data_IF_301081707501
#
_entry.id   IF_301081707501
#
_cell.length_a   1.000
_cell.length_b   1.000
_cell.length_c   1.000
_cell.angle_alpha   90.00
_cell.angle_beta   90.00
_cell.angle_gamma   90.00
#
_symmetry.space_group_name_H-M   'P 1'
#
loop_
_entity.id
_entity.type
_entity.pdbx_description
1 polymer ?
#
# COMPACT_ATOMS: atom_id res chain seq x y z
N UNK A 1 30.35 3.23 -22.17
CA UNK A 1 30.63 4.72 -21.54
C UNK A 1 30.58 4.68 -19.88
N UNK A 2 31.82 4.72 -19.24
CA UNK A 2 32.41 3.89 -18.04
C UNK A 2 31.61 5.25 -17.10
N UNK A 3 31.02 5.76 -16.17
CA UNK A 3 30.75 6.84 -15.26
C UNK A 3 31.73 6.81 -14.24
N UNK A 4 32.92 7.06 -13.90
CA UNK A 4 34.08 7.21 -12.89
C UNK A 4 33.40 7.81 -11.74
N UNK A 5 32.61 7.26 -11.10
CA UNK A 5 31.79 8.08 -9.74
C UNK A 5 33.48 8.52 -8.79
N UNK A 6 33.50 9.74 -8.89
CA UNK A 6 34.45 10.11 -7.88
C UNK A 6 33.63 9.96 -6.38
N UNK A 7 34.48 9.33 -5.44
CA UNK A 7 33.87 9.22 -3.97
C UNK A 7 33.90 10.96 -3.42
N UNK A 8 32.80 11.29 -2.88
CA UNK A 8 32.71 12.60 -2.27
C UNK A 8 33.63 12.52 -1.09
N UNK A 9 34.95 13.05 -1.08
CA UNK A 9 35.54 13.74 0.09
C UNK A 9 34.93 14.64 0.91
N UNK A 10 34.40 14.33 2.22
CA UNK A 10 33.78 14.78 3.07
C UNK A 10 34.26 13.92 4.09
N UNK A 11 35.02 14.05 5.34
CA UNK A 11 35.10 13.24 6.40
C UNK A 11 34.17 12.87 7.05
N UNK A 12 33.83 11.42 6.80
CA UNK A 12 32.50 10.59 7.27
C UNK A 12 31.97 10.32 8.33
N UNK A 13 31.40 10.83 9.01
CA UNK A 13 30.59 11.13 10.09
C UNK A 13 30.32 9.35 10.47
N UNK A 14 31.89 8.60 10.78
CA UNK A 14 31.53 7.57 10.72
C UNK A 14 31.39 7.28 12.50
N UNK A 15 31.80 7.67 13.26
CA UNK A 15 31.66 7.61 14.41
C UNK A 15 29.57 7.26 15.16
N UNK A 16 29.00 8.41 14.76
CA UNK A 16 27.72 8.54 14.46
C UNK A 16 26.67 7.13 14.39
N UNK A 17 27.70 6.86 12.68
CA UNK A 17 26.93 5.76 12.34
C UNK A 17 27.31 4.36 13.03
N UNK A 18 28.20 4.04 13.55
CA UNK A 18 28.44 3.81 14.10
C UNK A 18 28.02 2.92 15.77
N UNK A 19 27.91 3.94 16.19
CA UNK A 19 27.06 4.56 17.65
C UNK A 19 25.81 3.77 16.85
N UNK A 20 24.70 4.42 16.06
CA UNK A 20 23.79 3.80 15.54
C UNK A 20 23.54 2.48 15.20
N UNK A 21 24.39 1.82 14.96
CA UNK A 21 24.70 1.01 14.61
C UNK A 21 24.78 -0.48 15.95
N UNK A 22 24.43 0.87 17.14
CA UNK A 22 25.33 -0.26 18.70
C UNK A 22 26.47 -0.91 18.74
N UNK A 23 27.20 -0.05 17.99
CA UNK A 23 28.78 0.10 18.42
C UNK A 23 29.30 0.52 20.35
N UNK A 24 30.29 -0.46 20.63
CA UNK A 24 30.55 0.38 21.82
C UNK A 24 31.45 -0.05 22.52
N UNK A 25 32.44 -0.26 21.24
CA UNK A 25 34.03 -0.55 21.46
C UNK A 25 35.07 0.86 21.08
N UNK A 26 36.37 0.57 21.05
CA UNK A 26 36.76 1.55 21.65
C UNK A 26 37.46 3.11 20.95
N UNK A 27 36.06 3.23 19.75
CA UNK A 27 35.90 4.66 18.93
C UNK A 27 35.15 5.44 19.53
N UNK A 28 34.57 5.01 20.60
CA UNK A 28 33.46 5.39 21.52
C UNK A 28 33.90 6.38 22.53
N UNK A 29 35.11 6.33 22.79
CA UNK A 29 35.82 7.35 24.22
C UNK A 29 35.83 8.46 23.29
N UNK A 30 34.71 9.40 24.50
CA UNK A 30 34.40 10.85 24.21
C UNK A 30 35.40 12.15 24.42
N UNK A 31 36.70 11.17 24.85
CA UNK A 31 37.96 12.07 25.45
C UNK A 31 38.49 12.25 24.53
N UNK A 32 38.60 11.64 23.31
CA UNK A 32 39.87 11.88 22.03
C UNK A 32 38.67 11.98 20.95
N UNK A 33 39.26 13.13 20.05
CA UNK A 33 38.86 13.94 18.49
C UNK A 33 38.52 12.77 17.86
N UNK A 34 37.50 12.15 17.15
CA UNK A 34 36.83 11.21 16.16
C UNK A 34 38.15 11.52 14.93
N UNK A 35 38.19 12.67 14.51
CA UNK A 35 39.53 12.22 13.53
C UNK A 35 40.53 11.78 14.22
N UNK A 36 41.32 11.71 15.01
CA UNK A 36 42.38 11.23 15.58
C UNK A 36 42.23 10.26 16.21
N UNK A 37 41.44 9.88 16.99
CA UNK A 37 40.74 8.41 17.02
C UNK A 37 40.72 7.56 15.53
N UNK A 38 39.76 7.79 15.04
CA UNK A 38 40.06 7.14 13.46
C UNK A 38 41.22 6.66 12.71
N UNK A 39 42.18 8.49 12.48
CA UNK A 39 43.22 8.36 11.88
C UNK A 39 44.29 7.38 12.88
N UNK A 40 44.48 6.56 14.05
CA UNK A 40 45.08 5.69 14.59
C UNK A 40 44.69 4.45 14.45
N UNK A 41 43.27 4.42 14.42
CA UNK A 41 43.14 3.59 13.90
C UNK A 41 42.74 2.42 12.83
N UNK A 42 43.08 3.32 11.89
CA UNK A 42 43.17 2.93 10.00
C UNK A 42 45.10 3.10 9.64
N UNK A 43 46.08 3.82 10.50
CA UNK A 43 47.00 4.23 10.00
C UNK A 43 47.86 3.12 10.24
N UNK A 44 47.38 1.81 11.43
CA UNK A 44 47.83 0.15 11.45
C UNK A 44 47.52 -0.42 10.39
N UNK A 45 46.58 -0.21 9.68
CA UNK A 45 46.07 -1.25 8.09
C UNK A 45 45.16 -2.56 9.09
N UNK A 46 45.72 -3.68 8.49
CA UNK A 46 45.12 -5.19 8.84
C UNK A 46 46.20 -5.56 10.11
N UNK A 47 47.47 -4.83 10.46
CA UNK A 47 47.97 -4.91 11.58
C UNK A 47 47.37 -4.61 12.97
N UNK A 48 46.61 -3.30 13.11
CA UNK A 48 46.01 -3.04 14.16
C UNK A 48 44.82 -3.80 14.36
N UNK A 49 44.96 -4.07 15.93
CA UNK A 49 44.09 -5.04 16.45
C UNK A 49 42.33 -4.64 16.75
N UNK A 50 42.34 -3.05 16.77
CA UNK A 50 41.58 -2.59 16.94
C UNK A 50 40.34 -2.36 15.63
N UNK A 51 41.10 -1.65 14.57
CA UNK A 51 40.40 -1.89 13.38
C UNK A 51 40.00 -3.47 12.98
N UNK A 52 40.65 -4.67 13.47
CA UNK A 52 40.61 -5.75 12.10
C UNK A 52 39.24 -6.43 13.51
N UNK A 53 39.30 -5.79 14.89
CA UNK A 53 37.97 -6.09 15.65
C UNK A 53 36.96 -5.46 15.47
N UNK A 54 36.54 -4.02 14.68
CA UNK A 54 35.44 -3.58 14.41
C UNK A 54 35.40 -4.26 13.05
N UNK A 55 36.21 -4.51 12.19
CA UNK A 55 35.31 -5.67 11.24
C UNK A 55 35.03 -6.62 11.39
N UNK A 56 35.58 -7.51 12.29
CA UNK A 56 34.79 -8.61 12.83
C UNK A 56 33.49 -8.36 13.63
N UNK A 57 33.26 -7.34 14.66
CA UNK A 57 32.25 -7.09 14.99
C UNK A 57 31.18 -6.64 13.74
N UNK A 58 31.40 -5.83 12.26
CA UNK A 58 30.52 -5.70 11.65
C UNK A 58 29.89 -6.91 10.82
N UNK A 59 30.93 -7.58 10.27
CA UNK A 59 30.86 -8.85 9.67
C UNK A 59 29.99 -9.75 10.77
N UNK A 60 30.26 -10.24 12.21
CA UNK A 60 29.11 -10.90 12.64
C UNK A 60 28.20 -10.22 13.07
N UNK A 61 27.96 -9.07 12.68
CA UNK A 61 26.36 -8.32 12.41
C UNK A 61 25.55 -8.64 11.47
N UNK A 62 26.45 -8.54 10.27
CA UNK A 62 26.04 -8.79 8.87
C UNK A 62 25.92 -9.99 9.16
N UNK A 63 26.29 -11.06 9.63
CA UNK A 63 25.95 -12.91 9.69
C UNK A 63 24.72 -13.16 10.15
N UNK A 64 24.08 -11.87 11.33
CA UNK A 64 23.14 -12.91 11.73
C UNK A 64 21.77 -11.81 11.01
N UNK A 65 22.36 -11.32 9.84
CA UNK A 65 21.32 -10.81 8.90
C UNK A 65 21.09 -11.13 7.76
N UNK A 66 22.57 -11.45 7.33
CA UNK A 66 22.61 -12.16 5.28
C UNK A 66 23.74 -13.56 5.90
N UNK A 67 22.94 -14.56 5.27
CA UNK A 67 23.49 -15.73 5.16
C UNK A 67 24.78 -16.13 4.71
N UNK A 68 25.75 -15.37 5.72
CA UNK A 68 26.93 -15.07 4.95
C UNK A 68 27.86 -16.43 5.00
N UNK A 69 28.73 -17.06 4.55
CA UNK A 69 29.17 -18.25 4.85
C UNK A 69 30.52 -18.19 5.36
N UNK A 70 31.20 -16.86 4.68
CA UNK A 70 32.65 -16.68 4.93
C UNK A 70 32.53 -15.61 6.53
N UNK A 71 33.91 -15.63 7.16
CA UNK A 71 34.03 -14.76 8.24
C UNK A 71 35.26 -14.35 8.52
N UNK A 72 35.40 -13.44 9.18
CA UNK A 72 36.67 -12.70 9.75
C UNK A 72 36.81 -13.00 11.33
N UNK A 73 38.59 -13.37 11.59
CA UNK A 73 38.62 -13.13 12.89
C UNK A 73 39.52 -12.24 13.30
N UNK A 74 39.73 -11.31 14.47
CA UNK A 74 40.31 -10.47 14.85
C UNK A 74 41.86 -10.95 15.05
N UNK A 75 42.63 -9.79 14.77
CA UNK A 75 44.15 -9.99 14.85
C UNK A 75 44.80 -10.15 16.03
N UNK A 76 45.65 -11.06 16.42
CA UNK A 76 46.29 -10.87 17.90
C UNK A 76 47.80 -10.69 17.81
N UNK A 77 48.00 -10.00 16.47
CA UNK A 77 49.42 -9.22 16.36
C UNK A 77 49.42 -8.88 15.00
N UNK A 78 50.54 -8.68 14.92
CA UNK A 78 51.41 -7.88 13.10
C UNK A 78 51.03 -9.64 12.04
N UNK A 79 51.70 -10.44 12.75
CA UNK A 79 51.74 -11.93 12.06
C UNK A 79 50.63 -12.30 11.39
N UNK A 80 49.79 -11.70 12.09
CA UNK A 80 48.25 -12.71 11.74
C UNK A 80 47.02 -11.95 10.37
N UNK A 81 48.04 -10.20 9.90
CA UNK A 81 47.41 -9.36 9.00
C UNK A 81 47.34 -9.87 7.85
N UNK A 82 47.86 -11.27 7.46
CA UNK A 82 47.97 -11.50 5.92
C UNK A 82 46.64 -12.31 6.17
N UNK A 83 47.06 -13.64 7.23
CA UNK A 83 45.13 -14.20 6.94
C UNK A 83 44.24 -13.44 7.24
N UNK A 84 43.92 -12.22 8.23
CA UNK A 84 42.81 -11.53 8.26
C UNK A 84 42.65 -10.99 7.02
N UNK A 85 43.43 -10.22 5.90
CA UNK A 85 43.22 -9.88 4.35
C UNK A 85 42.91 -11.23 3.79
N UNK A 86 43.27 -12.05 3.82
CA UNK A 86 42.68 -13.37 2.74
C UNK A 86 41.17 -13.58 3.47
N UNK A 87 40.89 -13.90 4.76
CA UNK A 87 39.40 -14.02 5.07
C UNK A 87 38.61 -12.57 4.82
N UNK A 88 39.36 -11.74 4.81
CA UNK A 88 38.40 -10.52 4.45
C UNK A 88 37.82 -10.25 3.42
N UNK A 89 38.81 -10.83 2.15
CA UNK A 89 38.57 -11.15 0.76
C UNK A 89 37.61 -12.09 0.39
N UNK A 90 37.44 -13.46 0.69
CA UNK A 90 36.30 -14.19 1.27
C UNK A 90 35.27 -13.45 1.24
N UNK A 91 34.95 -12.57 2.66
CA UNK A 91 33.82 -11.54 2.82
C UNK A 91 33.34 -10.63 1.61
N UNK A 92 34.43 -9.97 1.21
CA UNK A 92 34.09 -9.00 0.61
C UNK A 92 33.65 -9.70 -1.07
N UNK A 93 33.98 -10.64 -1.28
CA UNK A 93 33.24 -11.63 -2.83
C UNK A 93 32.20 -11.79 -2.61
N UNK A 94 31.58 -12.35 -1.52
CA UNK A 94 30.26 -12.75 -1.21
C UNK A 94 29.78 -11.85 -1.16
N UNK A 95 29.90 -10.40 -0.20
CA UNK A 95 29.43 -9.15 -0.20
C UNK A 95 29.06 -8.29 -1.73
N UNK A 96 29.94 -9.17 -2.77
CA UNK A 96 29.75 -8.35 -4.24
C UNK A 96 30.17 -6.47 -3.88
N UNK A 97 31.34 -7.22 -3.14
CA UNK A 97 31.83 -5.37 -3.01
C UNK A 97 32.23 -4.71 -4.23
N UNK A 98 31.74 -3.65 -4.64
CA UNK A 98 32.06 -2.88 -6.05
C UNK A 98 33.28 -2.44 -6.06
N UNK A 99 33.67 -2.23 -4.71
CA UNK A 99 35.46 -1.33 -4.69
C UNK A 99 36.26 -1.89 -5.06
N UNK A 100 36.89 -1.95 -6.79
CA UNK A 100 38.01 -2.46 -7.08
C UNK A 100 39.27 -2.09 -6.07
N UNK A 101 38.97 -1.15 -4.93
CA UNK A 101 40.53 -1.25 -4.22
C UNK A 101 40.76 -1.94 -3.38
N UNK A 102 39.76 -2.79 -2.97
CA UNK A 102 39.25 -3.77 -1.73
C UNK A 102 39.27 -4.82 -2.92
N UNK A 103 39.32 -5.47 -4.06
CA UNK A 103 38.91 -7.10 -4.60
C UNK A 103 39.99 -6.79 -5.66
N UNK A 104 40.57 -6.08 -6.05
CA UNK A 104 41.55 -6.03 -7.04
C UNK A 104 43.02 -6.02 -6.71
N UNK A 105 44.33 -6.78 -6.94
CA UNK A 105 45.49 -6.66 -6.86
C UNK A 105 46.14 -7.66 -5.83
N UNK A 106 47.01 -7.76 -4.96
CA UNK A 106 47.90 -8.52 -4.46
C UNK A 106 46.83 -8.55 -3.43
N UNK A 107 46.27 -9.27 -2.51
CA UNK A 107 45.61 -9.39 -1.17
C UNK A 107 45.84 -8.92 0.10
N UNK A 108 47.06 -9.05 0.32
CA UNK A 108 47.47 -8.77 1.57
C UNK A 108 48.35 -7.23 1.69
N UNK A 109 48.02 -6.59 0.51
CA UNK A 109 48.31 -5.42 0.19
C UNK A 109 47.33 -4.30 -0.08
N UNK A 110 45.96 -5.14 0.27
CA UNK A 110 44.83 -4.18 -0.05
C UNK A 110 44.63 -3.33 1.29
N UNK A 111 44.77 -3.67 2.63
CA UNK A 111 44.15 -3.05 3.50
C UNK A 111 45.88 -2.48 4.32
N UNK A 112 46.54 -2.44 4.09
CA UNK A 112 47.91 -0.81 4.20
C UNK A 112 47.80 0.01 4.30
N UNK A 113 46.96 0.48 3.40
CA UNK A 113 46.88 1.92 3.10
C UNK A 113 45.64 2.60 4.27
N UNK A 114 45.68 3.86 4.71
CA UNK A 114 44.87 4.23 5.61
C UNK A 114 43.43 4.97 5.04
N UNK A 115 43.27 4.86 3.39
CA UNK A 115 42.18 5.01 3.17
C UNK A 115 41.16 3.94 2.32
N UNK A 116 42.31 2.91 2.05
CA UNK A 116 41.49 1.67 1.97
C UNK A 116 40.95 1.18 2.94
N UNK A 117 41.59 1.26 4.46
CA UNK A 117 40.47 0.97 5.34
C UNK A 117 39.77 2.09 5.58
N UNK A 118 39.35 2.92 5.73
CA UNK A 118 38.36 3.68 5.64
C UNK A 118 37.01 3.71 4.96
N UNK A 119 37.57 2.99 3.46
CA UNK A 119 36.61 2.66 2.54
C UNK A 119 36.25 1.15 3.17
N UNK A 120 36.59 0.36 3.22
CA UNK A 120 36.50 -0.82 3.64
C UNK A 120 35.05 -0.48 5.05
N UNK A 121 35.60 0.41 5.82
CA UNK A 121 34.51 0.47 6.75
C UNK A 121 33.49 0.93 6.69
N UNK A 122 33.24 1.97 6.03
CA UNK A 122 32.47 2.74 5.25
C UNK A 122 31.12 1.50 4.31
N UNK A 123 31.93 1.12 3.70
CA UNK A 123 31.06 -0.25 2.87
C UNK A 123 30.41 -1.18 3.93
N UNK A 124 31.40 -1.64 4.91
CA UNK A 124 30.70 -2.67 5.80
C UNK A 124 30.04 -2.21 7.24
N UNK A 125 29.81 -0.82 7.32
CA UNK A 125 29.18 0.22 7.88
C UNK A 125 27.82 0.78 7.04
N UNK A 126 27.51 0.58 5.67
CA UNK A 126 26.46 0.97 4.91
C UNK A 126 25.88 -0.21 4.75
N UNK A 127 26.54 -1.71 4.81
CA UNK A 127 25.84 -2.76 4.06
C UNK A 127 24.95 -3.21 5.04
N UNK A 128 25.48 -3.40 6.39
CA UNK A 128 25.17 -3.51 7.89
C UNK A 128 23.60 -2.79 7.59
N UNK A 129 23.86 -0.95 7.66
CA UNK A 129 22.78 -0.06 7.64
C UNK A 129 21.44 -0.76 6.71
N UNK A 130 22.01 -1.52 5.54
CA UNK A 130 21.15 -1.83 4.82
C UNK A 130 20.60 -2.79 5.02
N UNK A 131 21.51 -4.19 5.41
CA UNK A 131 21.22 -4.84 5.97
C UNK A 131 19.52 -5.16 6.92
N UNK A 132 19.83 -4.43 8.07
CA UNK A 132 18.89 -3.77 9.02
C UNK A 132 18.01 -3.28 8.80
N UNK A 133 18.18 -2.23 7.64
CA UNK A 133 16.44 -1.57 6.80
C UNK A 133 16.00 -2.77 6.22
N UNK A 134 16.66 -3.48 5.81
CA UNK A 134 15.57 -4.45 4.77
C UNK A 134 15.17 -5.68 5.84
N UNK A 135 15.36 -5.97 7.07
CA UNK A 135 15.19 -6.75 7.91
C UNK A 135 13.92 -5.65 9.31
N UNK A 136 14.26 -4.63 8.97
CA UNK A 136 13.44 -3.75 10.22
C UNK A 136 12.27 -3.14 8.87
N UNK A 137 11.88 -3.25 7.92
CA UNK A 137 10.92 -2.79 6.49
C UNK A 137 10.18 -4.70 6.89
N UNK A 138 8.67 -3.66 7.83
CA UNK A 138 7.90 -4.57 7.12
C UNK A 138 7.78 -5.76 5.80
N UNK A 139 8.53 -6.74 5.72
CA UNK A 139 7.96 -7.17 4.29
C UNK A 139 6.69 -6.73 3.87
N UNK A 140 6.54 -6.37 2.43
CA UNK A 140 5.30 -6.77 2.02
C UNK A 140 6.12 -7.69 1.54
N UNK A 141 5.18 -9.10 2.25
CA UNK A 141 5.13 -10.55 2.25
C UNK A 141 5.49 -10.33 0.76
N UNK A 142 6.84 -11.11 0.23
CA UNK A 142 7.26 -11.86 -1.02
C UNK A 142 5.66 -12.34 -1.66
N UNK A 143 4.65 -11.57 -2.26
CA UNK A 143 3.35 -11.86 -2.54
C UNK A 143 3.46 -13.93 -2.33
N UNK A 144 2.95 -14.02 -1.40
CA UNK A 144 2.19 -15.40 -0.99
C UNK A 144 1.19 -15.12 -1.81
N UNK A 145 1.90 -16.53 -3.08
CA UNK A 145 1.72 -15.82 -3.95
C UNK A 145 -0.17 -16.11 -4.18
N UNK A 146 -1.04 -14.77 -3.89
CA UNK A 146 -2.15 -15.51 -3.66
C UNK A 146 -2.90 -16.16 -4.21
N UNK A 147 -3.05 -16.34 -5.19
CA UNK A 147 -3.63 -16.88 -6.30
C UNK A 147 -2.65 -18.43 -6.31
N UNK A 148 -1.34 -18.64 -5.91
CA UNK A 148 -1.08 -20.02 -5.71
C UNK A 148 -1.83 -20.97 -4.56
N UNK A 149 -2.13 -19.56 -3.62
CA UNK A 149 -2.61 -20.01 -1.87
C UNK A 149 -4.19 -20.88 -2.23
N UNK A 150 -5.12 -19.07 -3.07
CA UNK A 150 -6.50 -19.92 -3.69
C UNK A 150 -5.87 -20.77 -4.52
N UNK A 151 -5.52 -21.27 -5.82
CA UNK A 151 -5.33 -22.22 -6.08
C UNK A 151 -5.34 -24.00 -5.63
N UNK A 152 -4.60 -23.88 -4.46
CA UNK A 152 -4.50 -24.68 -3.24
C UNK A 152 -5.76 -25.18 -2.60
N UNK A 153 -6.18 -23.96 -1.99
CA UNK A 153 -7.52 -24.47 -1.74
C UNK A 153 -9.01 -24.45 -2.15
N UNK A 154 -8.87 -24.33 -3.60
CA UNK A 154 -9.99 -24.78 -4.59
C UNK A 154 -9.42 -26.14 -4.93
N UNK A 155 -8.23 -26.49 -4.81
CA UNK A 155 -8.00 -28.29 -5.15
C UNK A 155 -7.79 -29.23 -4.15
N UNK A 156 -7.67 -28.65 -3.04
CA UNK A 156 -8.48 -29.19 -1.74
C UNK A 156 -9.94 -29.33 -1.47
N UNK A 157 -10.61 -28.31 -2.29
CA UNK A 157 -12.01 -28.22 -1.43
C UNK A 157 -12.48 -29.13 -2.81
N UNK A 158 -11.83 -29.34 -4.09
CA UNK A 158 -12.37 -30.42 -5.12
C UNK A 158 -11.81 -31.71 -4.66
N UNK A 159 -10.82 -31.94 -3.60
CA UNK A 159 -10.54 -33.34 -3.34
C UNK A 159 -9.50 -33.75 -4.47
N UNK A 160 -9.16 -33.04 -5.28
CA UNK A 160 -7.71 -33.45 -6.38
C UNK A 160 -6.57 -33.63 -5.35
N UNK A 161 -5.37 -34.67 -6.36
CA UNK A 161 -4.55 -34.68 -5.71
C UNK A 161 -3.38 -33.78 -5.81
N UNK A 162 -2.29 -33.27 -4.96
CA UNK A 162 -1.19 -32.94 -3.92
C UNK A 162 -0.26 -32.28 -5.52
N UNK A 163 -0.11 -33.62 -6.13
CA UNK A 163 0.54 -33.31 -7.02
C UNK A 163 0.51 -32.63 -8.18
N UNK A 164 -0.60 -32.03 -8.34
CA UNK A 164 -1.48 -30.77 -9.39
C UNK A 164 -0.47 -29.41 -9.44
N UNK A 165 0.19 -29.26 -8.52
CA UNK A 165 0.86 -28.14 -7.78
C UNK A 165 2.08 -27.83 -8.74
N UNK A 166 2.84 -28.92 -8.72
CA UNK A 166 4.41 -28.78 -9.82
C UNK A 166 3.71 -28.77 -11.22
N UNK A 167 2.66 -28.66 -11.51
CA UNK A 167 2.07 -28.89 -13.13
C UNK A 167 2.10 -27.63 -13.57
N UNK A 168 2.04 -26.72 -15.15
CA UNK A 168 1.93 -26.13 -15.39
C UNK A 168 0.76 -25.33 -15.31
N UNK A 169 0.29 -23.64 -14.51
CA UNK A 169 -1.32 -23.14 -14.04
C UNK A 169 -2.37 -23.70 -15.13
N UNK A 170 -2.01 -24.18 -16.46
CA UNK A 170 -3.21 -24.01 -17.32
C UNK A 170 -3.43 -25.57 -17.54
N UNK A 171 -2.67 -26.83 -17.16
CA UNK A 171 -2.74 -27.77 -16.97
C UNK A 171 -3.70 -27.97 -15.44
N UNK A 172 -3.49 -27.30 -14.38
CA UNK A 172 -4.16 -27.41 -13.05
C UNK A 172 -5.53 -26.77 -13.44
N UNK A 173 -5.93 -25.82 -13.91
CA UNK A 173 -6.99 -24.97 -14.07
C UNK A 173 -8.35 -25.76 -15.08
N UNK A 174 -7.36 -26.27 -16.19
CA UNK A 174 -8.41 -27.57 -16.60
C UNK A 174 -8.63 -28.14 -16.07
N UNK A 175 -7.99 -29.26 -15.09
CA UNK A 175 -8.34 -30.38 -14.18
C UNK A 175 -9.43 -29.59 -13.54
N UNK A 176 -9.27 -28.23 -13.02
CA UNK A 176 -10.19 -28.37 -11.86
C UNK A 176 -11.86 -27.29 -12.58
N UNK A 177 -11.11 -27.09 -14.25
CA UNK A 177 -12.92 -27.02 -14.78
C UNK A 177 -13.19 -28.06 -14.70
N UNK A 178 -12.88 -29.69 -15.22
CA UNK A 178 -13.13 -30.38 -15.61
C UNK A 178 -14.02 -31.09 -14.28
N UNK A 179 -13.33 -31.45 -13.32
CA UNK A 179 -13.83 -31.74 -11.78
C UNK A 179 -15.28 -31.28 -11.62
N UNK A 180 -14.98 -29.49 -11.22
CA UNK A 180 -16.31 -29.11 -11.25
C UNK A 180 -17.79 -29.47 -12.49
N UNK A 181 -17.42 -29.26 -13.53
CA UNK A 181 -18.19 -30.06 -14.30
C UNK A 181 -18.94 -31.16 -14.17
N UNK A 182 -17.78 -32.22 -13.55
CA UNK A 182 -18.39 -33.91 -13.38
C UNK A 182 -19.30 -33.56 -12.16
N UNK A 183 -18.72 -32.99 -10.75
CA UNK A 183 -19.30 -32.71 -9.62
C UNK A 183 -20.75 -31.72 -9.67
N UNK A 184 -20.98 -30.84 -11.31
CA UNK A 184 -21.81 -30.13 -11.19
C UNK A 184 -23.25 -30.79 -11.49
N UNK A 185 -22.72 -32.16 -12.73
CA UNK A 185 -23.46 -33.20 -13.47
C UNK A 185 -24.48 -34.29 -12.60
N UNK A 186 -23.56 -34.74 -11.49
CA UNK A 186 -24.05 -35.18 -10.25
C UNK A 186 -25.12 -34.73 -9.29
N UNK A 187 -25.28 -33.47 -9.42
CA UNK A 187 -26.01 -32.96 -8.34
C UNK A 187 -27.67 -33.29 -9.01
N UNK A 188 -28.78 -32.66 -8.03
CA UNK A 188 -30.31 -32.68 -8.81
C UNK A 188 -30.43 -31.32 -9.16
N UNK A 189 -31.38 -31.30 -10.46
CA UNK A 189 -32.20 -30.37 -11.08
C UNK A 189 -32.78 -29.07 -10.15
N UNK A 190 -32.98 -29.36 -9.25
CA UNK A 190 -34.25 -28.73 -8.48
C UNK A 190 -32.47 -27.48 -7.39
N UNK A 191 -31.39 -28.93 -7.38
CA UNK A 191 -30.14 -28.10 -6.10
C UNK A 191 -29.56 -26.95 -7.49
N UNK A 192 -29.93 -27.30 -8.90
CA UNK A 192 -29.39 -26.20 -10.11
C UNK A 192 -28.71 -25.21 -9.78
N UNK A 193 -27.62 -24.75 -9.03
CA UNK A 193 -26.71 -24.08 -9.37
C UNK A 193 -27.35 -22.80 -10.28
N UNK A 194 -27.70 -21.60 -10.19
CA UNK A 194 -28.77 -20.33 -10.90
C UNK A 194 -27.37 -20.16 -12.08
N UNK A 195 -27.99 -20.44 -13.14
CA UNK A 195 -27.14 -20.23 -14.45
C UNK A 195 -26.48 -18.79 -14.52
N UNK A 196 -25.60 -18.90 -15.18
CA UNK A 196 -24.30 -17.88 -15.34
C UNK A 196 -25.34 -16.85 -15.97
N UNK A 197 -24.67 -15.21 -15.83
CA UNK A 197 -25.70 -14.42 -16.16
C UNK A 197 -24.71 -14.37 -17.89
N UNK A 198 -23.62 -13.84 -17.85
CA UNK A 198 -23.02 -14.59 -19.04
C UNK A 198 -23.42 -15.95 -19.66
N UNK A 199 -24.14 -16.07 -20.86
CA UNK A 199 -24.24 -17.37 -21.71
C UNK A 199 -23.55 -17.32 -22.87
N UNK A 200 -22.95 -16.36 -23.44
CA UNK A 200 -22.31 -16.04 -24.33
C UNK A 200 -20.77 -16.04 -24.22
N UNK A 201 -19.80 -16.91 -24.80
CA UNK A 201 -18.27 -16.75 -25.18
C UNK A 201 -18.15 -15.83 -25.90
N UNK A 202 -17.26 -14.66 -25.15
CA UNK A 202 -16.45 -13.99 -25.42
C UNK A 202 -15.70 -13.54 -26.68
N UNK A 203 -15.47 -13.55 -27.91
CA UNK A 203 -14.49 -13.21 -28.81
C UNK A 203 -13.14 -12.11 -27.98
N UNK A 204 -12.20 -11.96 -28.50
CA UNK A 204 -10.73 -11.52 -27.86
C UNK A 204 -11.42 -9.85 -28.07
N UNK A 205 -12.11 -9.88 -29.59
CA UNK A 205 -12.07 -7.85 -29.19
C UNK A 205 -13.75 -7.35 -28.14
N UNK A 206 -13.75 -8.49 -28.11
CA UNK A 206 -15.20 -8.10 -27.06
C UNK A 206 -14.63 -8.27 -25.78
N UNK A 207 -13.61 -8.97 -25.54
CA UNK A 207 -12.77 -9.01 -23.95
C UNK A 207 -11.97 -7.94 -23.47
N UNK A 208 -11.52 -7.28 -24.79
CA UNK A 208 -11.23 -5.81 -24.96
C UNK A 208 -12.37 -4.84 -24.59
N UNK A 209 -13.29 -5.08 -25.07
CA UNK A 209 -14.29 -3.64 -25.10
C UNK A 209 -14.36 -3.72 -23.52
N UNK A 210 -14.77 -5.28 -23.02
CA UNK A 210 -15.58 -5.57 -21.50
C UNK A 210 -14.21 -4.95 -20.38
N UNK A 211 -12.96 -5.17 -20.78
CA UNK A 211 -12.23 -4.20 -20.31
C UNK A 211 -11.92 -2.74 -19.87
N UNK A 212 -12.44 -2.39 -21.08
CA UNK A 212 -12.82 -0.55 -21.18
C UNK A 212 -13.37 -0.25 -20.37
N UNK A 213 -14.47 -1.12 -20.43
CA UNK A 213 -16.04 -0.75 -19.94
C UNK A 213 -15.87 -1.16 -18.58
N UNK A 214 -15.25 -2.16 -17.95
CA UNK A 214 -15.27 -2.08 -16.81
C UNK A 214 -13.93 -1.04 -16.18
N UNK A 215 -12.97 -0.70 -16.77
CA UNK A 215 -12.29 -0.05 -16.55
C UNK A 215 -12.44 1.22 -16.31
N UNK A 216 -13.65 2.07 -16.60
CA UNK A 216 -14.68 3.01 -17.53
C UNK A 216 -15.20 3.28 -16.37
N UNK A 217 -16.13 2.24 -15.63
CA UNK A 217 -16.91 2.47 -14.48
C UNK A 217 -16.10 2.40 -12.77
N UNK A 218 -15.28 1.09 -13.04
CA UNK A 218 -14.30 1.58 -11.61
C UNK A 218 -13.40 3.22 -11.75
N UNK A 219 -13.22 3.50 -12.71
CA UNK A 219 -12.69 4.86 -12.40
C UNK A 219 -13.90 5.86 -12.04
N UNK A 220 -15.38 5.68 -12.61
CA UNK A 220 -16.68 6.68 -11.73
C UNK A 220 -17.14 6.10 -11.01
N UNK A 221 -16.75 5.16 -10.45
CA UNK A 221 -16.80 4.34 -8.78
C UNK A 221 -16.08 4.94 -7.51
N UNK A 222 -15.14 5.10 -8.23
CA UNK A 222 -14.14 5.75 -7.35
C UNK A 222 -13.76 7.34 -7.31
N UNK A 223 -13.93 7.89 -8.47
CA UNK A 223 -14.68 9.28 -8.04
C UNK A 223 -15.83 8.93 -7.09
N UNK A 224 -17.01 8.81 -7.66
CA UNK A 224 -17.95 9.31 -6.42
C UNK A 224 -17.50 8.33 -5.26
N UNK A 225 -16.73 7.80 -4.90
CA UNK A 225 -16.26 7.23 -3.41
C UNK A 225 -15.47 8.34 -3.01
N UNK A 226 -14.67 9.38 -3.63
CA UNK A 226 -13.75 9.92 -3.09
C UNK A 226 -14.58 11.02 -2.69
N UNK A 227 -15.69 11.44 -3.53
CA UNK A 227 -16.90 12.35 -3.08
C UNK A 227 -17.28 12.14 -2.19
N UNK A 228 -18.21 11.13 -1.88
CA UNK A 228 -18.87 10.42 -0.61
C UNK A 228 -18.10 10.66 0.39
N UNK A 229 -16.84 10.07 0.69
CA UNK A 229 -15.45 10.14 1.73
C UNK A 229 -15.30 11.79 2.12
N UNK A 230 -15.26 12.37 1.17
CA UNK A 230 -14.43 13.73 1.32
C UNK A 230 -16.02 14.73 2.03
N UNK A 231 -17.23 14.10 1.43
CA UNK A 231 -18.12 15.24 2.09
C UNK A 231 -18.76 14.72 3.42
N UNK A 232 -18.30 13.29 3.36
CA UNK A 232 -18.79 12.71 4.71
C UNK A 232 -17.61 13.12 6.09
N UNK A 233 -16.03 13.87 5.41
CA UNK A 233 -14.65 14.49 6.13
C UNK A 233 -15.53 15.99 6.49
N UNK A 234 -16.24 16.79 5.64
CA UNK A 234 -16.66 17.91 6.00
C UNK A 234 -17.86 18.31 6.33
N UNK A 235 -18.67 17.18 6.35
CA UNK A 235 -20.26 17.14 7.05
C UNK A 235 -19.78 17.13 8.44
N UNK A 236 -18.61 16.37 8.71
CA UNK A 236 -17.91 15.72 10.44
C UNK A 236 -17.02 17.07 10.96
N UNK A 237 -16.08 18.08 10.31
CA UNK A 237 -16.16 18.98 10.22
C UNK A 237 -17.00 20.04 10.81
N UNK A 238 -18.17 20.08 10.17
CA UNK A 238 -18.90 21.09 10.88
C UNK A 238 -19.60 21.07 11.64
N UNK A 239 -19.60 19.35 12.35
CA UNK A 239 -19.85 19.58 13.42
C UNK A 239 -18.96 19.70 14.78
N UNK A 240 -17.52 20.40 14.74
CA UNK A 240 -16.58 21.43 15.60
C UNK A 240 -17.49 22.77 15.02
N UNK A 241 -17.97 23.06 14.35
CA UNK A 241 -18.43 24.67 14.53
C UNK A 241 -19.53 24.56 15.67
N UNK A 242 -19.66 24.02 16.63
CA UNK A 242 -20.48 24.34 17.92
C UNK A 242 -19.50 24.64 19.05
N UNK A 243 -20.18 25.18 19.73
CA UNK A 243 -19.38 25.84 21.35
C UNK A 243 -19.57 23.68 21.66
N UNK A 244 -20.31 23.72 21.92
CA UNK A 244 -20.79 22.37 22.70
C UNK A 244 -19.52 20.84 22.21
N UNK A 245 -19.45 21.16 21.15
CA UNK A 245 -18.64 19.78 20.76
C UNK A 245 -17.24 20.19 20.72
N UNK A 246 -16.58 21.07 20.79
CA UNK A 246 -14.90 21.86 21.08
C UNK A 246 -14.54 21.21 22.45
N UNK A 247 -15.47 21.14 23.21
CA UNK A 247 -15.43 20.00 24.66
C UNK A 247 -14.68 18.67 24.03
N UNK A 248 -15.67 18.08 23.25
CA UNK A 248 -15.85 16.31 22.75
C UNK A 248 -14.89 16.25 21.46
N UNK A 249 -14.43 17.09 21.12
CA UNK A 249 -13.57 16.84 20.02
C UNK A 249 -12.54 15.34 19.86
N UNK A 250 -11.60 15.09 21.14
CA UNK A 250 -10.63 14.23 20.87
C UNK A 250 -11.77 12.96 20.77
N UNK A 251 -12.49 12.58 21.57
CA UNK A 251 -13.74 11.81 21.92
C UNK A 251 -14.17 11.16 20.15
N UNK A 252 -14.70 12.28 19.60
CA UNK A 252 -15.24 12.00 18.46
C UNK A 252 -13.95 11.79 17.01
N UNK A 253 -12.99 12.14 17.67
CA UNK A 253 -12.13 11.58 16.55
C UNK A 253 -11.33 10.31 16.54
N UNK A 254 -11.34 10.18 18.09
CA UNK A 254 -10.93 8.28 18.34
C UNK A 254 -12.05 7.57 17.74
N UNK A 255 -13.13 7.85 17.71
CA UNK A 255 -14.35 7.43 17.10
C UNK A 255 -14.49 7.45 15.94
N UNK A 256 -13.87 8.69 15.04
CA UNK A 256 -14.08 8.49 13.36
C UNK A 256 -12.67 7.96 12.72
N UNK A 257 -11.88 8.47 13.41
CA UNK A 257 -10.19 8.18 12.82
C UNK A 257 -10.17 6.80 11.84
N UNK A 258 -10.67 5.65 12.97
CA UNK A 258 -10.58 3.89 12.37
C UNK A 258 -11.77 3.52 11.44
N UNK A 259 -12.81 4.63 11.48
CA UNK A 259 -14.03 4.15 10.29
C UNK A 259 -13.73 5.56 9.03
N UNK A 260 -12.67 6.11 9.15
CA UNK A 260 -12.30 6.62 8.20
C UNK A 260 -11.21 6.01 7.09
N UNK A 261 -9.91 5.59 8.07
CA UNK A 261 -9.39 4.64 7.95
C UNK A 261 -9.42 3.23 6.78
N UNK A 262 -10.96 2.98 7.18
CA UNK A 262 -11.28 1.54 6.48
C UNK A 262 -12.25 2.21 5.57
N UNK A 263 -12.51 3.32 4.95
CA UNK A 263 -13.28 3.76 3.88
C UNK A 263 -12.12 3.82 2.85
N UNK A 264 -12.63 2.83 1.75
CA UNK A 264 -11.35 2.42 1.15
C UNK A 264 -11.99 3.16 -0.74
N UNK A 265 -11.49 3.44 -0.94
CA UNK A 265 -11.75 4.53 -2.45
C UNK A 265 -12.03 3.31 -3.62
N UNK A 266 -10.75 2.51 -3.41
CA UNK A 266 -11.13 1.55 -4.49
C UNK A 266 -11.97 0.48 -4.52
N UNK A 267 -12.55 0.01 -5.84
CA UNK A 267 -14.02 -0.55 -5.87
C UNK A 267 -13.17 -2.61 -5.33
N UNK A 268 -13.45 -3.06 -4.68
CA UNK A 268 -13.00 -4.51 -4.23
C UNK A 268 -13.83 -5.60 -5.84
N UNK A 269 -14.71 -4.92 -6.34
CA UNK A 269 -15.52 -5.77 -7.66
C UNK A 269 -14.10 -5.73 -9.02
N UNK A 270 -13.92 -7.20 -9.66
CA UNK A 270 -13.18 -7.34 -10.10
C UNK A 270 -13.55 -8.03 -11.77
N UNK A 271 -13.20 -8.16 -13.07
CA UNK A 271 -13.72 -8.78 -13.98
C UNK A 271 -14.49 -10.06 -13.24
N UNK A 272 -13.75 -10.68 -12.46
CA UNK A 272 -13.69 -11.99 -12.10
C UNK A 272 -15.26 -12.28 -11.74
N UNK A 273 -15.55 -11.81 -10.89
CA UNK A 273 -16.34 -11.37 -9.44
C UNK A 273 -17.61 -10.88 -10.44
N UNK A 274 -17.61 -10.06 -11.73
CA UNK A 274 -18.96 -9.88 -12.98
C UNK A 274 -18.60 -11.22 -13.70
N UNK A 275 -17.96 -11.77 -14.12
CA UNK A 275 -17.72 -12.93 -14.75
C UNK A 275 -18.86 -14.34 -13.85
N UNK A 276 -18.54 -13.98 -12.64
CA UNK A 276 -19.38 -15.10 -11.93
C UNK A 276 -20.42 -14.89 -11.50
N UNK A 277 -21.12 -14.04 -12.17
CA UNK A 277 -22.81 -13.62 -11.36
C UNK A 277 -23.36 -14.43 -12.14
N UNK A 278 -24.56 -14.52 -11.55
CA UNK A 278 -25.80 -15.28 -11.69
C UNK A 278 -27.10 -14.81 -12.16
N UNK A 279 -27.87 -15.01 -12.60
CA UNK A 279 -28.90 -14.43 -12.75
C UNK A 279 -29.92 -13.59 -11.71
N UNK A 280 -29.96 -14.50 -10.71
CA UNK A 280 -30.24 -14.11 -8.99
C UNK A 280 -29.65 -12.96 -9.30
N UNK A 281 -28.17 -12.68 -8.99
CA UNK A 281 -27.70 -11.34 -8.80
C UNK A 281 -27.88 -10.36 -9.85
N UNK A 282 -28.44 -10.65 -10.95
CA UNK A 282 -29.19 -9.12 -11.76
C UNK A 282 -30.10 -8.48 -11.40
N UNK A 283 -30.95 -9.27 -10.17
CA UNK A 283 -32.24 -8.79 -9.80
C UNK A 283 -31.35 -7.00 -8.84
N UNK A 284 -31.86 -6.05 -9.35
CA UNK A 284 -31.70 -4.52 -8.75
C UNK A 284 -32.48 -4.57 -7.44
N UNK A 285 -32.18 -5.07 -6.21
CA UNK A 285 -33.55 -5.00 -4.89
C UNK A 285 -33.35 -3.58 -4.55
N UNK A 286 -34.52 -2.79 -4.37
CA UNK A 286 -34.64 -1.35 -3.68
C UNK A 286 -33.81 -1.43 -2.07
N UNK A 287 -33.34 -0.61 -2.09
CA UNK A 287 -31.81 -0.63 -0.74
C UNK A 287 -33.31 0.45 0.31
N UNK A 288 -34.44 1.15 -0.55
CA UNK A 288 -35.10 1.62 0.68
C UNK A 288 -36.55 1.03 0.62
N UNK A 289 -36.84 -0.63 -0.04
CA UNK A 289 -37.96 -1.39 0.37
C UNK A 289 -38.42 -1.38 1.66
N UNK A 290 -39.51 -1.95 1.50
CA UNK A 290 -40.39 -1.66 3.08
C UNK A 290 -39.52 -3.12 3.94
N UNK A 291 -39.52 -4.28 3.08
CA UNK A 291 -38.86 -5.36 3.57
C UNK A 291 -37.05 -5.67 3.72
N UNK A 292 -36.30 -4.51 3.18
CA UNK A 292 -35.26 -4.09 3.69
C UNK A 292 -34.97 -2.94 4.67
N UNK A 293 -36.48 -2.28 4.87
CA UNK A 293 -36.05 -1.13 6.16
C UNK A 293 -36.86 -2.61 7.50
N UNK A 294 -37.92 -3.48 7.16
CA UNK A 294 -38.05 -4.43 8.16
C UNK A 294 -37.36 -4.55 9.69
N UNK A 295 -35.79 -4.77 9.14
CA UNK A 295 -35.25 -5.14 9.90
C UNK A 295 -33.84 -3.99 10.31
N UNK A 296 -34.05 -2.95 9.71
CA UNK A 296 -32.98 -2.38 9.89
C UNK A 296 -33.52 -0.87 11.15
N UNK A 297 -34.07 -1.33 12.12
CA UNK A 297 -34.97 -0.31 13.17
C UNK A 297 -33.60 0.05 13.83
N UNK A 298 -33.37 1.22 14.47
CA UNK A 298 -32.40 1.26 15.11
C UNK A 298 -32.92 2.89 15.85
N UNK A 299 -31.79 3.53 17.09
CA UNK A 299 -32.31 4.50 18.04
C UNK A 299 -32.49 5.85 16.77
N UNK A 300 -32.19 6.24 15.57
CA UNK A 300 -32.61 6.97 14.79
C UNK A 300 -33.72 6.75 13.71
N UNK A 301 -33.94 5.61 13.34
CA UNK A 301 -34.97 5.12 12.51
C UNK A 301 -35.48 4.28 13.58
N UNK A 302 -36.69 4.57 14.14
CA UNK A 302 -37.48 3.95 15.23
C UNK A 302 -38.73 3.13 14.48
N UNK A 303 -39.23 4.43 13.24
CA UNK A 303 -40.67 4.36 12.88
C UNK A 303 -40.64 3.76 11.42
N UNK A 304 -40.75 2.61 11.07
CA UNK A 304 -41.21 2.45 9.97
C UNK A 304 -42.38 2.76 9.04
N UNK A 305 -42.76 3.68 8.26
CA UNK A 305 -44.39 4.28 7.78
C UNK A 305 -44.56 3.11 7.00
N UNK A 306 -46.04 2.93 7.02
CA UNK A 306 -46.53 1.83 6.39
C UNK A 306 -47.18 2.51 5.01
N UNK A 307 -47.85 1.90 4.26
CA UNK A 307 -48.56 2.73 3.38
C UNK A 307 -48.80 4.06 3.33
N UNK A 308 -48.12 5.14 2.50
CA UNK A 308 -49.03 6.25 2.54
C UNK A 308 -48.96 6.58 1.32
N UNK A 309 -50.91 6.78 1.55
CA UNK A 309 -51.37 7.62 0.36
C UNK A 309 -50.94 8.62 -0.37
N UNK A 310 -51.16 8.32 -2.18
CA UNK A 310 -50.24 9.25 -2.64
C UNK A 310 -50.87 10.19 -2.38
N UNK A 311 -50.29 11.24 -2.35
CA UNK A 311 -50.31 12.85 -1.89
C UNK A 311 -50.22 14.14 -3.43
N UNK A 312 -50.23 13.32 -4.65
CA UNK A 312 -50.26 14.13 -5.55
C UNK A 312 -49.18 14.51 -5.67
N UNK A 313 -48.90 15.66 -6.66
CA UNK A 313 -48.32 16.79 -7.18
C UNK A 313 -46.83 16.16 -7.96
N UNK A 314 -47.17 15.30 -8.51
CA UNK A 314 -46.35 14.83 -9.83
C UNK A 314 -46.29 15.29 -10.23
N UNK A 315 -45.05 15.97 -10.98
CA UNK A 315 -45.43 17.73 -12.16
C UNK A 315 -45.91 16.77 -13.21
N UNK A 316 -46.37 15.96 -14.03
CA UNK A 316 -46.88 14.80 -14.77
C UNK A 316 -48.25 14.78 -14.71
N UNK A 317 -48.68 15.09 -13.88
CA UNK A 317 -50.41 14.97 -13.59
C UNK A 317 -50.89 16.20 -12.78
N UNK A 318 -50.18 17.51 -13.16
CA UNK A 318 -50.69 18.49 -12.68
C UNK A 318 -50.29 19.34 -14.46
N UNK A 319 -51.45 19.49 -15.26
CA UNK A 319 -51.87 20.42 -16.30
C UNK A 319 -51.18 21.70 -15.62
N UNK A 320 -50.36 22.32 -16.46
CA UNK A 320 -50.30 23.68 -16.17
C UNK A 320 -50.96 24.55 -16.26
N UNK A 321 -51.62 25.10 -15.48
CA UNK A 321 -52.78 26.38 -16.27
C UNK A 321 -52.09 27.11 -17.07
N UNK A 322 -53.18 26.88 -18.37
CA UNK A 322 -52.96 28.02 -19.30
C UNK A 322 -52.53 29.26 -18.99
N UNK A 323 -51.23 30.31 -19.25
CA UNK A 323 -51.18 31.58 -19.37
C UNK A 323 -52.34 32.04 -20.13
N UNK A 324 -53.35 32.85 -19.52
CA UNK A 324 -53.98 33.70 -20.01
C UNK A 324 -53.26 35.11 -21.19
N UNK A 325 -53.19 35.49 -22.21
CA UNK A 325 -52.40 36.03 -22.35
C UNK A 325 -53.11 37.43 -22.94
N UNK A 326 -52.82 38.21 -21.47
CA UNK A 326 -53.69 40.07 -21.65
C UNK A 326 -52.94 40.94 -23.04
N UNK A 327 -53.85 41.08 -23.53
CA UNK A 327 -53.31 41.95 -24.56
C UNK A 327 -52.36 42.98 -23.58
N UNK A 328 -51.27 42.94 -24.58
CA UNK A 328 -50.31 44.37 -24.29
C UNK A 328 -50.80 45.65 -24.27
N UNK A 329 -51.01 46.37 -22.86
CA UNK A 329 -51.52 47.95 -23.20
C UNK A 329 -50.31 48.43 -23.67
N UNK A 330 -51.21 49.33 -24.54
CA UNK A 330 -50.44 50.29 -25.20
C UNK A 330 -50.16 51.14 -24.34
N UNK A 331 -48.64 51.39 -24.62
CA UNK A 331 -48.21 52.71 -23.74
C UNK A 331 -48.22 53.85 -24.37
N UNK A 332 -49.34 54.30 -24.05
CA UNK A 332 -49.26 56.06 -23.85
C UNK A 332 -48.72 56.43 -22.85
N UNK A 333 -47.39 57.42 -23.63
CA UNK A 333 -46.64 57.79 -22.69
C UNK A 333 -47.37 58.88 -21.66
N UNK A 334 -47.09 58.74 -20.30
CA UNK A 334 -46.76 59.70 -19.78
C UNK A 334 -45.35 59.51 -18.60
N UNK A 335 -44.62 60.37 -18.84
CA UNK A 335 -43.36 60.28 -18.05
C UNK A 335 -43.97 61.24 -16.69
N UNK A 336 -44.19 60.24 -15.93
CA UNK A 336 -44.07 60.09 -14.31
C UNK A 336 -43.00 59.24 -13.59
N UNK A 337 -41.76 59.61 -13.12
CA UNK A 337 -40.91 58.77 -12.42
C UNK A 337 -41.49 58.60 -10.84
N UNK A 338 -41.70 56.63 -10.79
CA UNK A 338 -42.26 56.41 -9.64
C UNK A 338 -41.30 55.67 -8.59
N UNK A 339 -40.71 56.22 -8.25
CA UNK A 339 -39.47 55.61 -7.24
C UNK A 339 -40.16 53.97 -6.58
N UNK A 340 -38.54 53.35 -6.94
CA UNK A 340 -39.25 51.64 -6.17
C UNK A 340 -38.77 51.93 -4.60
N UNK A 341 -39.85 51.92 -4.15
CA UNK A 341 -39.74 51.92 -2.09
C UNK A 341 -39.31 50.44 -2.28
N UNK A 342 -38.07 49.90 -2.10
CA UNK A 342 -37.97 48.12 -1.39
C UNK A 342 -38.60 48.27 -0.09
N UNK A 343 -39.53 47.26 0.65
CA UNK A 343 -40.27 46.68 1.03
C UNK A 343 -39.29 45.58 2.14
N UNK A 344 -39.09 46.27 3.07
CA UNK A 344 -37.58 45.03 4.05
C UNK A 344 -38.65 44.10 4.30
N UNK A 345 -38.54 42.96 4.41
CA UNK A 345 -39.01 41.86 5.19
C UNK A 345 -39.42 41.99 7.10
N UNK A 346 -40.07 42.27 7.32
CA UNK A 346 -40.30 41.73 9.15
C UNK A 346 -40.12 40.35 9.02
N UNK A 347 -38.82 39.90 10.12
CA UNK A 347 -38.92 39.02 10.56
C UNK A 347 -39.89 38.61 11.96
N UNK A 348 -40.99 37.76 11.84
CA UNK A 348 -41.41 37.57 12.95
C UNK A 348 -41.07 36.13 13.60
N UNK A 349 -41.45 36.72 15.04
CA UNK A 349 -40.40 35.94 16.12
C UNK A 349 -41.42 34.56 16.54
#
# INVERSE_FOLDING_TARGET
MSAESVPCSSPVVLRPVLRALGYEGSLMDEEEEEEVALAKLVSGGASCQELTALCCWLVTELRLLCLLEEDVSPTSGPEDADTFQLEMSGVLSELHCPYTLLTSGHVTSRLTDAKNCLLLLEFLSSELQAARLLSSRPFPVPEKNEAAEELRQISLALNMPESTLSSPASQLLEGMRAKVSDLLSTLPESEAVMRPLLKVPLDPHQWEQLQQIQQTLRSEYECRMRMLVSRFHVTLQSFHWSERSKDREKEMFQVYTPLRSALTVQSHVTLAHILAMREDTSRIVKTSSGASREKTSCSVNKVLMGSVPDRGGRPNEIEPPMPMWEKRREWKGDSSQKHWKKHGRKKNR
#
